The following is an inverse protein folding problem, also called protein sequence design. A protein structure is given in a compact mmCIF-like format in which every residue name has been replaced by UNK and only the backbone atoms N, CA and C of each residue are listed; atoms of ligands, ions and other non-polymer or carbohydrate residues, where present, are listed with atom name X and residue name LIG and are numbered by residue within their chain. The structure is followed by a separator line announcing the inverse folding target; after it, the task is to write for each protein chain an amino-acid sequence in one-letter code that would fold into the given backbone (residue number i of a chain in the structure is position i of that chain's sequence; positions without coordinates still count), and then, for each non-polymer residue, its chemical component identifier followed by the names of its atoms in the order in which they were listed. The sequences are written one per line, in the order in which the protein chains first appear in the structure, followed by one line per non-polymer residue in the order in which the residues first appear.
data_IF_277620835359
#
_entry.id   IF_277620835359
#
_cell.length_a   1.000
_cell.length_b   1.000
_cell.length_c   1.000
_cell.angle_alpha   90.00
_cell.angle_beta   90.00
_cell.angle_gamma   90.00
#
_symmetry.space_group_name_H-M   'P 1'
#
loop_
_entity.id
_entity.type
_entity.pdbx_description
1 polymer ?
#
# COMPACT_ATOMS: atom_id res chain seq x y z
N UNK A 1 7.13 79.05 25.39
CA UNK A 1 8.18 78.03 24.92
C UNK A 1 8.01 76.70 25.52
N UNK A 2 7.27 75.73 25.53
CA UNK A 2 6.80 74.71 26.44
C UNK A 2 7.14 73.62 25.54
N UNK A 3 8.89 72.66 25.68
CA UNK A 3 9.99 71.72 25.07
C UNK A 3 8.75 69.80 25.67
N UNK A 4 8.73 69.60 24.08
CA UNK A 4 7.76 68.40 24.13
C UNK A 4 8.78 67.32 23.87
N UNK A 5 9.10 66.68 25.27
CA UNK A 5 10.16 65.43 25.36
C UNK A 5 9.00 63.95 24.65
N UNK A 6 9.33 63.93 23.75
CA UNK A 6 9.21 62.64 22.82
C UNK A 6 9.74 61.42 23.21
N UNK A 7 9.11 60.51 24.17
CA UNK A 7 9.04 59.43 24.73
C UNK A 7 9.80 58.67 23.61
N UNK A 8 10.95 57.45 23.68
CA UNK A 8 11.19 56.41 22.98
C UNK A 8 10.34 55.33 23.00
N UNK A 9 10.10 54.56 22.23
CA UNK A 9 9.54 53.66 22.53
C UNK A 9 10.37 52.54 23.06
N UNK A 10 10.09 51.60 24.16
CA UNK A 10 10.87 50.58 24.78
C UNK A 10 11.08 49.08 23.47
N UNK A 11 12.13 48.74 23.38
CA UNK A 11 11.87 47.37 22.33
C UNK A 11 10.84 46.03 22.96
N UNK A 12 10.06 45.87 22.00
CA UNK A 12 9.15 44.69 22.53
C UNK A 12 9.87 43.71 22.30
N UNK A 13 10.55 42.80 23.78
CA UNK A 13 11.02 41.86 23.20
C UNK A 13 10.33 40.55 22.61
N UNK A 14 10.96 40.13 21.76
CA UNK A 14 10.87 38.70 20.71
C UNK A 14 10.51 37.64 21.34
N UNK A 15 9.32 37.41 21.72
CA UNK A 15 8.93 35.93 22.76
C UNK A 15 9.54 35.05 21.27
N UNK A 16 10.76 34.93 21.53
CA UNK A 16 11.00 33.14 20.74
C UNK A 16 10.25 32.10 20.71
N UNK A 17 10.21 31.48 19.46
CA UNK A 17 9.11 30.14 19.84
C UNK A 17 9.30 29.48 21.19
N UNK A 18 8.51 29.33 21.76
CA UNK A 18 8.14 28.83 22.75
C UNK A 18 8.10 27.13 22.68
N UNK A 19 9.35 26.53 22.45
CA UNK A 19 9.27 25.13 22.19
C UNK A 19 8.49 23.67 22.45
N UNK A 20 7.20 24.34 21.86
CA UNK A 20 6.12 22.92 21.68
C UNK A 20 6.62 21.82 22.71
N UNK A 21 7.01 21.48 24.10
CA UNK A 21 7.19 19.96 24.66
C UNK A 21 5.92 18.72 24.16
N UNK A 22 6.13 18.28 23.30
CA UNK A 22 5.49 16.61 22.86
C UNK A 22 4.53 16.44 24.14
N UNK A 23 3.22 16.19 23.65
CA UNK A 23 2.17 15.80 24.68
C UNK A 23 2.38 14.80 25.18
N UNK A 24 2.74 15.04 26.67
CA UNK A 24 2.80 13.99 27.73
C UNK A 24 1.44 12.69 27.70
N UNK A 25 1.88 11.47 26.64
CA UNK A 25 0.85 10.78 26.59
C UNK A 25 0.35 10.43 27.85
N UNK A 26 -0.82 10.02 28.15
CA UNK A 26 -1.54 10.41 29.58
C UNK A 26 -1.42 8.81 29.66
N UNK A 27 -1.01 8.50 31.07
CA UNK A 27 -1.22 7.15 31.87
C UNK A 27 -2.12 6.47 30.94
N UNK A 28 -3.68 6.96 30.82
CA UNK A 28 -4.70 5.89 30.10
C UNK A 28 -4.21 5.46 28.59
N UNK A 29 -3.38 6.75 27.79
CA UNK A 29 -3.14 6.38 26.72
C UNK A 29 -2.27 5.01 26.38
N UNK A 30 -1.48 5.47 27.38
CA UNK A 30 -0.57 3.96 27.20
C UNK A 30 -1.14 2.72 27.07
N UNK A 31 -2.18 2.60 28.65
CA UNK A 31 -3.06 1.43 28.91
C UNK A 31 -3.83 1.36 27.43
N UNK A 32 -4.43 1.79 26.99
CA UNK A 32 -5.53 2.19 25.39
C UNK A 32 -4.30 1.40 24.07
N UNK A 33 -3.12 1.88 24.45
CA UNK A 33 -2.30 2.01 23.32
C UNK A 33 -1.60 -0.24 23.48
N UNK A 34 -1.02 -0.28 24.98
CA UNK A 34 -1.09 -1.81 25.12
C UNK A 34 -2.11 -2.52 24.95
N UNK A 35 -3.33 -2.46 25.48
CA UNK A 35 -3.86 -3.49 24.99
C UNK A 35 -4.31 -3.38 23.61
N UNK A 36 -4.41 -2.36 22.45
CA UNK A 36 -4.85 -2.51 21.39
C UNK A 36 -3.56 -3.38 20.87
N UNK A 37 -2.65 -2.75 20.89
CA UNK A 37 -1.43 -3.70 20.72
C UNK A 37 -1.14 -5.07 21.27
N UNK A 38 -1.50 -5.77 22.51
CA UNK A 38 -1.66 -7.08 22.60
C UNK A 38 -3.08 -7.49 21.81
N UNK A 39 -4.04 -7.21 21.88
CA UNK A 39 -5.42 -7.59 20.89
C UNK A 39 -4.73 -7.91 19.43
N UNK A 40 -3.94 -7.09 18.67
CA UNK A 40 -3.28 -7.39 17.50
C UNK A 40 -2.51 -8.71 17.30
N UNK A 41 -1.83 -8.93 18.35
CA UNK A 41 -0.77 -9.68 18.16
C UNK A 41 -0.97 -11.17 18.55
N UNK A 42 -2.20 -10.64 19.67
CA UNK A 42 -2.49 -12.55 19.45
C UNK A 42 -2.76 -13.14 18.67
N UNK A 43 -3.75 -12.75 17.71
CA UNK A 43 -3.98 -13.53 16.51
C UNK A 43 -2.96 -13.86 16.02
N UNK A 44 -1.45 -13.05 15.68
CA UNK A 44 -0.40 -13.57 14.91
C UNK A 44 0.04 -14.67 15.63
N UNK A 45 0.02 -13.99 16.93
CA UNK A 45 0.89 -15.38 18.02
C UNK A 45 0.03 -16.62 17.94
N UNK A 46 -1.45 -17.00 17.95
CA UNK A 46 -2.17 -18.07 17.53
C UNK A 46 -1.52 -18.74 16.32
N UNK A 47 -1.55 -17.36 14.85
CA UNK A 47 -1.44 -18.56 14.15
C UNK A 47 0.36 -18.99 13.94
N UNK A 48 1.42 -18.73 14.43
CA UNK A 48 2.67 -18.55 14.65
C UNK A 48 2.76 -19.97 15.49
N UNK A 49 2.06 -20.35 16.56
CA UNK A 49 1.70 -21.22 17.12
C UNK A 49 0.92 -22.81 16.63
N UNK A 50 0.52 -22.19 15.49
CA UNK A 50 -0.51 -23.54 14.72
C UNK A 50 0.89 -24.17 13.81
N UNK A 51 1.00 -22.97 13.64
CA UNK A 51 2.21 -23.13 11.91
C UNK A 51 3.22 -23.98 12.54
N UNK A 52 3.46 -24.62 13.74
CA UNK A 52 4.65 -25.61 14.76
C UNK A 52 4.02 -26.45 15.52
N UNK A 53 2.44 -26.48 15.59
CA UNK A 53 1.89 -27.55 15.99
C UNK A 53 1.26 -28.79 15.46
N UNK A 54 1.69 -29.73 15.68
CA UNK A 54 1.46 -31.29 15.01
C UNK A 54 -0.27 -31.74 15.46
N UNK A 55 -0.06 -31.33 17.12
CA UNK A 55 -1.42 -31.56 16.97
C UNK A 55 -1.87 -30.54 18.16
N UNK A 56 -3.21 -30.18 18.35
CA UNK A 56 -3.77 -28.68 19.52
C UNK A 56 -5.31 -29.55 19.62
N UNK A 57 -5.49 -30.61 20.26
CA UNK A 57 -7.03 -30.93 20.94
C UNK A 57 -7.76 -29.91 21.50
N UNK A 58 -8.72 -29.20 21.60
CA UNK A 58 -9.84 -28.70 22.40
C UNK A 58 -10.23 -29.84 23.58
N UNK A 59 -9.71 -29.21 25.26
CA UNK A 59 -10.01 -27.91 25.39
C UNK A 59 -8.21 -27.44 25.75
N UNK A 60 -6.91 -27.75 25.32
CA UNK A 60 -6.20 -27.80 25.81
C UNK A 60 -5.87 -25.93 25.18
N UNK A 61 -5.27 -25.49 26.03
CA UNK A 61 -4.19 -24.81 26.05
C UNK A 61 -2.66 -24.21 25.20
N UNK A 62 -2.39 -25.39 25.24
CA UNK A 62 -1.12 -25.70 24.35
C UNK A 62 -0.94 -26.99 23.41
N UNK A 63 -0.08 -26.77 22.39
CA UNK A 63 0.18 -27.80 21.99
C UNK A 63 0.41 -28.79 22.15
N UNK A 64 -0.21 -30.09 21.99
CA UNK A 64 0.33 -30.85 22.16
C UNK A 64 1.43 -31.79 21.97
N UNK A 65 2.16 -31.61 20.55
CA UNK A 65 3.61 -31.33 19.77
C UNK A 65 4.00 -30.58 18.81
N UNK A 66 5.26 -30.58 18.77
CA UNK A 66 5.91 -29.60 17.82
C UNK A 66 5.87 -30.14 16.30
N UNK A 67 5.72 -29.43 15.22
CA UNK A 67 6.09 -30.10 13.91
C UNK A 67 6.80 -29.13 13.07
N UNK A 68 7.67 -29.33 11.87
CA UNK A 68 8.08 -28.50 10.84
C UNK A 68 7.29 -28.74 9.81
N UNK A 69 6.58 -29.77 9.68
CA UNK A 69 5.87 -30.26 8.61
C UNK A 69 4.68 -29.11 7.79
N UNK A 70 4.44 -28.13 8.47
CA UNK A 70 3.81 -27.04 7.53
C UNK A 70 4.78 -26.31 6.84
N UNK A 71 6.10 -26.00 7.56
CA UNK A 71 6.76 -25.32 6.72
C UNK A 71 7.50 -26.08 5.91
N UNK A 72 7.64 -27.55 5.91
CA UNK A 72 8.25 -28.24 4.88
C UNK A 72 7.29 -28.18 3.54
N UNK A 73 5.94 -28.31 3.55
CA UNK A 73 4.94 -28.54 2.65
C UNK A 73 5.20 -27.04 2.29
N UNK A 74 5.13 -25.94 2.65
CA UNK A 74 5.28 -24.47 1.35
C UNK A 74 6.61 -24.75 1.28
N UNK A 75 8.22 -25.41 1.57
CA UNK A 75 9.47 -25.30 0.89
C UNK A 75 9.74 -26.41 0.12
N UNK A 76 8.96 -27.31 0.38
CA UNK A 76 9.05 -28.65 -0.85
C UNK A 76 8.57 -28.62 -1.99
N UNK A 77 7.76 -28.09 -2.14
CA UNK A 77 6.82 -27.98 -3.74
C UNK A 77 6.97 -26.44 -4.72
N UNK A 78 8.02 -27.00 -5.55
CA UNK A 78 8.63 -25.70 -6.11
C UNK A 78 7.15 -25.22 -6.95
N UNK A 79 5.64 -26.21 -7.55
CA UNK A 79 4.77 -25.89 -8.59
C UNK A 79 3.37 -25.49 -7.58
N UNK A 80 3.42 -25.68 -6.04
CA UNK A 80 2.46 -24.93 -5.15
C UNK A 80 2.88 -24.08 -4.03
N UNK A 81 4.26 -24.12 -3.54
CA UNK A 81 4.72 -23.47 -2.46
C UNK A 81 5.35 -22.29 -2.84
N UNK A 82 6.77 -22.53 -3.00
CA UNK A 82 6.64 -21.48 -3.54
C UNK A 82 7.07 -20.91 -5.30
N UNK A 83 6.94 -21.91 -5.71
CA UNK A 83 6.51 -21.07 -7.35
C UNK A 83 5.15 -20.61 -7.16
N UNK A 84 4.08 -20.75 -6.35
CA UNK A 84 3.12 -19.19 -6.31
C UNK A 84 3.39 -17.98 -5.50
N UNK A 85 4.27 -18.33 -4.48
CA UNK A 85 4.79 -17.17 -3.69
C UNK A 85 5.23 -16.20 -4.92
N UNK A 86 6.27 -16.83 -5.73
CA UNK A 86 7.13 -16.08 -6.72
C UNK A 86 6.07 -15.72 -7.84
N UNK A 87 5.23 -15.90 -8.23
CA UNK A 87 4.08 -15.62 -9.07
C UNK A 87 3.39 -14.88 -8.62
N UNK A 88 2.75 -14.95 -7.39
CA UNK A 88 2.38 -13.83 -6.67
C UNK A 88 2.97 -12.32 -6.18
N UNK A 89 4.24 -12.91 -5.79
CA UNK A 89 4.83 -10.91 -5.63
C UNK A 89 5.23 -10.44 -7.49
N UNK A 90 5.36 -11.46 -8.08
CA UNK A 90 5.21 -10.72 -9.73
C UNK A 90 4.04 -10.25 -10.04
N UNK A 91 3.34 -10.66 -9.74
CA UNK A 91 1.69 -10.42 -10.34
C UNK A 91 1.41 -9.36 -9.35
N UNK A 92 1.78 -9.05 -8.10
CA UNK A 92 1.31 -8.10 -7.47
C UNK A 92 2.63 -6.91 -7.81
N UNK A 93 3.43 -6.96 -7.82
CA UNK A 93 4.71 -5.75 -8.71
C UNK A 93 4.17 -5.49 -9.73
N UNK A 94 3.82 -6.62 -10.97
CA UNK A 94 2.92 -5.46 -11.86
C UNK A 94 2.25 -4.87 -11.87
N UNK A 95 1.50 -5.44 -11.24
CA UNK A 95 0.37 -4.73 -10.38
C UNK A 95 0.65 -3.06 -9.74
N UNK A 96 1.13 -3.12 -8.79
CA UNK A 96 1.39 -2.09 -8.55
C UNK A 96 1.83 -1.41 -9.69
N UNK A 97 3.09 -1.46 -9.93
CA UNK A 97 3.69 -0.41 -11.38
C UNK A 97 2.54 -0.16 -12.42
N UNK A 98 1.65 -0.95 -12.84
CA UNK A 98 0.43 -0.42 -13.49
C UNK A 98 -0.37 0.57 -13.20
N UNK A 99 -1.02 -0.01 -11.99
CA UNK A 99 -2.12 0.92 -11.25
C UNK A 99 -1.29 2.15 -11.06
N UNK A 100 -0.31 1.80 -10.38
CA UNK A 100 0.43 3.66 -9.82
C UNK A 100 1.15 4.65 -11.05
N UNK A 101 1.35 4.45 -12.64
CA UNK A 101 1.27 4.68 -13.37
C UNK A 101 0.28 5.43 -14.12
N UNK A 102 -0.55 4.59 -14.02
CA UNK A 102 -1.85 5.17 -14.51
C UNK A 102 -2.71 6.40 -13.67
N UNK A 103 -2.80 5.59 -12.34
CA UNK A 103 -2.99 6.83 -11.61
C UNK A 103 -2.53 8.22 -11.04
N UNK A 104 -0.89 8.30 -11.34
CA UNK A 104 0.44 8.97 -11.64
C UNK A 104 -0.15 10.06 -12.71
N UNK A 105 -1.02 9.53 -13.91
CA UNK A 105 -1.37 10.16 -14.70
C UNK A 105 -2.70 10.82 -14.76
N UNK A 106 -3.58 10.04 -14.56
CA UNK A 106 -5.06 10.28 -14.24
C UNK A 106 -4.84 11.31 -13.09
N UNK A 107 -4.11 11.69 -11.80
CA UNK A 107 -4.39 12.45 -10.86
C UNK A 107 -3.57 13.81 -11.21
N UNK A 108 -2.87 13.98 -11.97
CA UNK A 108 -1.88 14.92 -12.83
C UNK A 108 -3.06 15.20 -14.02
N UNK A 109 -4.06 14.59 -14.48
CA UNK A 109 -5.05 15.22 -15.59
C UNK A 109 -6.05 15.77 -14.32
N UNK A 110 -6.62 15.10 -13.75
CA UNK A 110 -7.64 15.69 -12.84
C UNK A 110 -7.77 16.78 -12.16
N UNK A 111 -6.42 16.75 -10.97
CA UNK A 111 -6.25 17.61 -10.19
C UNK A 111 -5.18 19.04 -10.63
N UNK A 112 -4.58 18.85 -12.21
CA UNK A 112 -3.80 19.83 -12.27
C UNK A 112 -4.54 20.57 -13.70
N UNK A 113 -5.35 20.17 -14.40
CA UNK A 113 -6.23 20.39 -15.29
C UNK A 113 -7.50 20.46 -15.15
N UNK A 114 -8.21 21.48 -15.79
CA UNK A 114 -9.94 21.81 -16.11
C UNK A 114 -10.49 21.43 -17.57
N UNK A 115 -11.30 20.15 -17.75
CA UNK A 115 -11.67 19.97 -18.97
C UNK A 115 -13.05 19.05 -18.70
N UNK A 116 -13.93 19.18 -19.70
CA UNK A 116 -15.07 18.46 -20.07
C UNK A 116 -14.67 16.98 -19.49
N UNK A 117 -15.52 16.21 -18.43
CA UNK A 117 -15.36 15.02 -18.63
C UNK A 117 -14.69 15.08 -17.16
N UNK A 118 -14.30 15.80 -16.59
CA UNK A 118 -13.05 15.27 -15.60
C UNK A 118 -14.00 14.22 -14.35
N UNK A 119 -15.23 15.51 -13.73
CA UNK A 119 -15.85 14.77 -12.66
C UNK A 119 -16.46 13.16 -13.42
N UNK A 120 -16.73 12.97 -14.53
CA UNK A 120 -16.95 11.23 -14.69
C UNK A 120 -16.14 11.24 -14.27
N UNK A 121 -14.97 11.31 -15.20
CA UNK A 121 -13.75 10.07 -14.79
C UNK A 121 -13.42 9.84 -13.65
N UNK A 122 -13.51 10.99 -12.81
CA UNK A 122 -13.21 10.79 -11.11
C UNK A 122 -14.13 10.23 -10.68
N UNK A 123 -15.22 10.00 -11.34
CA UNK A 123 -16.42 9.20 -10.67
C UNK A 123 -16.54 7.43 -11.09
N UNK A 124 -15.76 6.94 -12.55
CA UNK A 124 -15.57 6.43 -12.66
C UNK A 124 -14.53 5.57 -12.39
N UNK A 125 -13.18 6.28 -12.00
CA UNK A 125 -12.58 5.41 -11.29
C UNK A 125 -12.88 5.03 -9.66
N UNK A 126 -13.50 5.62 -9.03
CA UNK A 126 -14.49 5.06 -7.96
C UNK A 126 -15.62 4.03 -7.96
N UNK A 127 -16.14 3.88 -9.37
CA UNK A 127 -16.91 2.41 -9.46
C UNK A 127 -16.44 1.42 -8.85
N UNK A 128 -15.47 0.76 -8.96
CA UNK A 128 -15.34 -0.55 -8.22
C UNK A 128 -15.36 -0.67 -7.11
N UNK A 129 -15.10 0.73 -6.17
CA UNK A 129 -14.88 0.62 -4.90
C UNK A 129 -16.68 0.56 -4.67
N UNK A 130 -17.38 1.12 -5.23
CA UNK A 130 -18.43 1.57 -5.10
C UNK A 130 -19.44 0.32 -4.92
N UNK A 131 -19.29 -0.92 -5.88
CA UNK A 131 -19.93 -1.92 -6.69
C UNK A 131 -19.58 -3.10 -5.32
N UNK A 132 -20.28 -4.06 -4.80
CA UNK A 132 -20.46 -5.23 -3.92
C UNK A 132 -18.97 -6.17 -4.95
N UNK A 133 -17.84 -6.50 -4.29
CA UNK A 133 -16.96 -7.10 -4.71
C UNK A 133 -16.97 -8.31 -5.48
N UNK A 134 -18.03 -8.58 -4.58
CA UNK A 134 -18.52 -10.34 -5.62
C UNK A 134 -19.35 -10.07 -6.97
N UNK A 135 -20.37 -8.87 -7.19
CA UNK A 135 -20.99 -8.43 -7.96
C UNK A 135 -20.11 -8.19 -8.87
N UNK A 136 -19.07 -7.38 -8.90
CA UNK A 136 -18.15 -6.46 -9.34
C UNK A 136 -17.61 -7.92 -10.37
N UNK A 137 -16.79 -8.44 -9.25
CA UNK A 137 -16.19 -9.68 -10.12
C UNK A 137 -16.80 -10.83 -11.02
N UNK A 138 -18.06 -11.24 -10.72
CA UNK A 138 -18.53 -12.00 -11.79
C UNK A 138 -19.22 -11.29 -12.96
N UNK A 139 -19.13 -9.46 -13.10
CA UNK A 139 -19.67 -9.02 -14.16
C UNK A 139 -18.22 -8.39 -14.86
N UNK A 140 -17.03 -8.82 -14.18
CA UNK A 140 -15.87 -7.95 -15.03
C UNK A 140 -15.59 -10.07 -15.71
N UNK A 141 -15.61 -10.90 -14.91
CA UNK A 141 -15.34 -12.04 -15.40
C UNK A 141 -16.20 -12.83 -16.96
N UNK A 142 -17.18 -12.36 -17.42
CA UNK A 142 -17.40 -12.32 -18.45
C UNK A 142 -17.31 -11.69 -19.22
N UNK A 143 -17.06 -10.41 -18.87
CA UNK A 143 -16.38 -9.65 -19.58
C UNK A 143 -14.77 -10.25 -20.10
N UNK A 144 -13.82 -10.45 -19.33
CA UNK A 144 -12.74 -10.76 -19.50
C UNK A 144 -12.77 -12.24 -20.11
N UNK A 145 -13.58 -13.12 -20.21
CA UNK A 145 -14.10 -14.52 -20.93
C UNK A 145 -13.92 -14.02 -22.32
N UNK A 146 -15.31 -12.78 -22.96
CA UNK A 146 -15.64 -12.33 -24.17
C UNK A 146 -14.33 -12.23 -25.03
N UNK A 147 -13.74 -10.96 -23.75
CA UNK A 147 -12.08 -10.69 -24.28
C UNK A 147 -10.86 -11.73 -23.90
N UNK A 148 -11.05 -13.09 -23.85
CA UNK A 148 -10.04 -13.23 -23.83
C UNK A 148 -8.69 -13.31 -22.88
N UNK A 149 -8.90 -12.60 -21.75
CA UNK A 149 -8.57 -12.37 -20.65
C UNK A 149 -8.18 -13.58 -19.40
N UNK A 150 -9.59 -13.97 -19.28
CA UNK A 150 -9.75 -14.93 -18.83
C UNK A 150 -8.58 -16.38 -18.39
N UNK A 151 -8.36 -16.56 -17.19
CA UNK A 151 -7.47 -17.67 -17.13
C UNK A 151 -5.44 -17.36 -17.91
N UNK A 152 -5.19 -16.13 -17.23
CA UNK A 152 -4.18 -15.87 -17.97
C UNK A 152 -3.74 -14.46 -16.56
N UNK A 153 -2.07 -15.34 -16.55
CA UNK A 153 -1.76 -13.92 -15.73
C UNK A 153 -1.64 -12.31 -15.92
N UNK A 154 -2.10 -11.81 -17.28
CA UNK A 154 -2.12 -10.61 -17.90
C UNK A 154 -3.71 -10.32 -17.41
N UNK A 155 -4.80 -11.21 -17.13
CA UNK A 155 -6.08 -10.78 -16.90
C UNK A 155 -6.39 -10.62 -15.39
N UNK A 156 -5.32 -11.76 -14.52
CA UNK A 156 -5.36 -11.00 -13.16
C UNK A 156 -4.81 -10.35 -12.88
N UNK A 157 -3.67 -9.81 -13.41
CA UNK A 157 -2.74 -8.28 -13.42
C UNK A 157 -3.86 -7.11 -13.42
N UNK A 158 -4.69 -7.27 -14.52
CA UNK A 158 -5.71 -6.07 -15.01
C UNK A 158 -6.55 -6.16 -13.90
N UNK A 159 -7.38 -6.38 -13.64
CA UNK A 159 -8.87 -6.75 -12.56
C UNK A 159 -8.29 -6.71 -11.49
N UNK A 160 -7.21 -7.07 -11.07
CA UNK A 160 -6.26 -6.49 -9.86
C UNK A 160 -6.33 -5.12 -9.45
N UNK A 161 -5.54 -4.32 -11.08
CA UNK A 161 -5.68 -3.09 -10.87
C UNK A 161 -6.61 -2.24 -10.91
N UNK A 162 -7.46 -2.79 -11.71
CA UNK A 162 -8.65 -2.44 -11.50
C UNK A 162 -9.50 -2.06 -10.37
N UNK A 163 -9.29 -2.41 -9.45
CA UNK A 163 -9.73 -2.64 -8.18
C UNK A 163 -8.78 -2.22 -7.20
N UNK A 164 -7.03 -1.82 -7.39
CA UNK A 164 -6.70 -1.16 -6.88
C UNK A 164 -6.54 0.17 -7.32
N UNK A 165 -6.97 0.75 -8.32
CA UNK A 165 -6.75 2.15 -9.05
C UNK A 165 -7.68 3.23 -8.10
N UNK A 166 -8.95 3.04 -7.33
CA UNK A 166 -9.06 3.62 -6.39
C UNK A 166 -8.29 4.27 -5.20
N UNK A 167 -8.10 3.08 -4.61
CA UNK A 167 -6.81 3.69 -3.46
C UNK A 167 -5.80 4.24 -4.86
N UNK A 168 -5.06 3.79 -5.34
CA UNK A 168 -4.21 4.27 -5.98
C UNK A 168 -4.23 6.10 -6.52
N UNK A 169 -5.43 6.43 -7.01
CA UNK A 169 -5.81 7.83 -7.89
C UNK A 169 -6.16 8.35 -6.46
N UNK A 170 -6.20 8.21 -5.33
CA UNK A 170 -6.88 8.65 -4.08
C UNK A 170 -5.30 9.41 -3.70
N UNK A 171 -4.48 8.10 -3.52
CA UNK A 171 -3.46 8.61 -2.84
C UNK A 171 -2.03 9.81 -4.19
N UNK A 172 -2.72 9.41 -5.41
CA UNK A 172 -1.26 10.32 -6.11
C UNK A 172 -2.12 12.04 -6.19
N UNK A 173 -3.59 11.91 -6.11
CA UNK A 173 -4.52 13.06 -6.29
C UNK A 173 -4.45 14.17 -5.37
N UNK A 174 -3.77 13.47 -4.01
CA UNK A 174 -3.73 14.24 -2.48
C UNK A 174 -2.38 14.72 -2.78
N UNK A 175 -1.38 14.02 -3.14
CA UNK A 175 0.18 14.25 -3.62
C UNK A 175 0.16 15.56 -4.56
N UNK A 176 -0.38 15.07 -5.73
CA UNK A 176 -0.28 15.83 -6.82
C UNK A 176 -1.21 17.48 -6.28
N UNK A 177 -2.32 17.51 -5.67
CA UNK A 177 -2.40 18.92 -4.99
C UNK A 177 -2.22 19.33 -4.03
N UNK A 178 -0.89 18.57 -3.45
CA UNK A 178 -0.14 18.98 -2.39
C UNK A 178 1.34 19.68 -2.95
N UNK A 179 1.51 18.96 -4.28
CA UNK A 179 3.00 19.44 -4.99
C UNK A 179 2.28 20.93 -5.87
N UNK A 180 1.10 20.97 -6.43
CA UNK A 180 0.87 21.97 -7.10
C UNK A 180 1.42 22.19 -8.26
N UNK A 181 1.46 22.88 -9.46
CA UNK A 181 2.30 23.33 -10.34
C UNK A 181 3.31 24.05 -10.36
N UNK A 182 3.59 24.54 -8.94
CA UNK A 182 4.73 25.70 -9.03
C UNK A 182 6.33 25.36 -9.30
N UNK A 183 6.39 24.05 -8.90
CA UNK A 183 7.95 23.37 -9.07
C UNK A 183 7.93 23.52 -11.13
N UNK A 184 6.50 22.75 -11.48
CA UNK A 184 6.81 22.99 -13.06
C UNK A 184 6.81 24.12 -14.07
N UNK A 185 6.07 25.40 -13.35
CA UNK A 185 6.13 26.56 -13.57
C UNK A 185 7.22 26.98 -13.59
N UNK A 186 8.15 26.90 -12.50
CA UNK A 186 9.39 27.68 -12.08
C UNK A 186 10.38 26.52 -13.07
N UNK A 187 10.62 25.26 -13.39
CA UNK A 187 11.54 24.81 -14.50
C UNK A 187 11.26 25.46 -15.96
N UNK A 188 9.84 25.02 -16.29
CA UNK A 188 9.72 25.87 -17.32
C UNK A 188 10.02 27.17 -17.55
N UNK A 189 9.95 28.13 -16.47
CA UNK A 189 10.66 29.45 -16.75
C UNK A 189 12.06 29.54 -16.99
N UNK A 190 12.62 28.69 -16.04
CA UNK A 190 14.05 28.92 -16.42
C UNK A 190 14.70 27.69 -17.99
N UNK A 191 14.17 27.87 -18.49
CA UNK A 191 14.08 27.38 -19.90
C UNK A 191 13.98 25.64 -20.14
N UNK A 192 13.69 24.77 -19.24
CA UNK A 192 13.36 23.03 -19.06
C UNK A 192 12.49 22.93 -20.20
N UNK A 193 12.48 21.88 -21.06
CA UNK A 193 11.97 20.93 -21.86
C UNK A 193 10.58 20.50 -20.70
N UNK A 194 9.69 20.03 -21.35
CA UNK A 194 8.30 19.38 -20.66
C UNK A 194 8.77 17.97 -20.45
N UNK A 195 9.78 17.67 -20.87
CA UNK A 195 10.18 15.92 -20.35
C UNK A 195 11.20 15.92 -19.67
N UNK A 196 12.32 16.85 -19.66
CA UNK A 196 13.11 17.38 -18.46
C UNK A 196 12.71 17.89 -16.72
N UNK A 197 11.18 19.17 -17.56
CA UNK A 197 11.00 19.14 -15.93
C UNK A 197 10.11 17.75 -15.31
N UNK A 198 9.49 16.83 -16.29
CA UNK A 198 8.91 15.75 -15.54
C UNK A 198 9.50 15.01 -15.05
N UNK A 199 11.07 14.64 -15.44
CA UNK A 199 11.57 13.58 -14.80
C UNK A 199 12.43 14.66 -13.83
N UNK A 200 12.67 15.89 -13.94
CA UNK A 200 13.92 16.92 -12.68
C UNK A 200 13.00 17.38 -11.74
N UNK A 201 11.86 17.54 -12.18
CA UNK A 201 11.03 18.41 -11.26
C UNK A 201 9.91 17.64 -10.24
N UNK A 202 8.88 17.58 -11.60
CA UNK A 202 7.77 16.64 -11.13
C UNK A 202 7.80 15.22 -10.59
N UNK A 203 8.63 14.13 -11.35
CA UNK A 203 8.63 12.97 -10.58
C UNK A 203 9.24 12.63 -8.93
N UNK A 204 10.24 13.50 -8.78
CA UNK A 204 10.67 13.81 -7.55
C UNK A 204 9.86 14.11 -6.23
N UNK A 205 9.52 15.07 -6.95
CA UNK A 205 8.29 16.14 -5.93
C UNK A 205 7.18 15.00 -5.83
N UNK A 206 6.69 13.87 -6.84
CA UNK A 206 5.61 13.45 -6.23
C UNK A 206 5.99 11.61 -6.14
N UNK A 207 7.71 11.88 -5.63
CA UNK A 207 7.90 10.22 -5.33
C UNK A 207 7.25 9.53 -3.88
N UNK A 208 7.64 10.47 -3.00
CA UNK A 208 6.82 9.94 -1.91
C UNK A 208 5.12 9.43 -1.95
N UNK A 209 4.30 9.95 -2.43
CA UNK A 209 3.04 9.54 -3.20
C UNK A 209 3.14 7.88 -4.11
N UNK A 210 4.42 8.37 -4.99
CA UNK A 210 4.51 7.01 -6.03
C UNK A 210 4.74 5.95 -5.13
N UNK A 211 5.70 6.49 -4.36
CA UNK A 211 6.23 4.99 -2.91
C UNK A 211 4.94 4.73 -2.16
N UNK A 212 4.36 5.40 -1.90
CA UNK A 212 2.90 5.04 -0.80
C UNK A 212 2.06 4.53 -1.67
N UNK A 213 1.72 4.61 -3.43
CA UNK A 213 0.61 4.22 -4.07
C UNK A 213 1.24 2.66 -4.46
N UNK A 214 2.52 2.43 -4.80
CA UNK A 214 3.21 1.35 -4.82
C UNK A 214 3.18 -0.02 -4.11
N UNK A 215 3.18 0.83 -2.33
CA UNK A 215 2.58 -0.51 -1.73
C UNK A 215 1.22 -0.39 -1.20
N UNK A 216 0.91 0.07 -1.49
CA UNK A 216 -0.87 0.08 -1.24
C UNK A 216 -1.33 -0.64 -2.35
N UNK A 217 -0.90 -0.59 -3.61
CA UNK A 217 -1.28 -1.57 -4.58
C UNK A 217 -0.76 -2.72 -4.60
N UNK A 218 0.37 -3.34 -4.47
CA UNK A 218 1.32 -4.60 -3.95
C UNK A 218 0.30 -5.21 -3.12
N UNK A 219 0.32 -4.60 -1.84
CA UNK A 219 -0.42 -5.18 -0.45
C UNK A 219 -1.97 -5.52 -1.02
N UNK A 220 -2.41 -4.86 -2.14
CA UNK A 220 -3.95 -5.33 -2.35
C UNK A 220 -3.92 -6.02 -3.43
N UNK A 221 -2.77 -6.21 -4.62
CA UNK A 221 -2.94 -6.86 -5.54
C UNK A 221 -2.41 -8.64 -4.73
N UNK A 222 -1.63 -8.32 -3.86
CA UNK A 222 -0.74 -9.87 -3.16
C UNK A 222 -1.86 -10.31 -2.07
N UNK A 223 -2.48 -9.76 -1.64
CA UNK A 223 -3.99 -10.68 -0.74
C UNK A 223 -5.27 -11.12 -1.75
N UNK A 224 -5.16 -10.35 -2.94
CA UNK A 224 -6.17 -11.00 -3.59
C UNK A 224 -6.54 -12.34 -4.03
N UNK A 225 -7.42 -13.23 -3.31
CA UNK A 225 -7.79 -14.45 -3.46
C UNK A 225 -9.06 -14.78 -4.10
N UNK A 226 -10.37 -13.93 -3.95
CA UNK A 226 -11.50 -13.78 -5.04
C UNK A 226 -11.65 -13.53 -6.24
N UNK A 227 -10.79 -12.75 -6.73
CA UNK A 227 -10.50 -12.36 -8.02
C UNK A 227 -9.63 -13.21 -8.34
N UNK A 228 -8.27 -13.91 -7.93
CA UNK A 228 -7.58 -14.76 -8.99
C UNK A 228 -7.80 -15.88 -8.91
N UNK A 229 -9.02 -16.59 -8.50
CA UNK A 229 -9.85 -17.43 -8.40
C UNK A 229 -10.70 -17.53 -9.33
N UNK A 230 -11.71 -16.25 -9.62
CA UNK A 230 -12.77 -15.98 -10.69
C UNK A 230 -11.75 -15.81 -12.16
N UNK A 231 -11.34 -15.14 -12.45
CA UNK A 231 -10.73 -14.93 -13.69
C UNK A 231 -9.15 -15.84 -13.79
N UNK A 232 -8.70 -15.82 -12.74
CA UNK A 232 -7.62 -17.34 -13.28
C UNK A 232 -7.83 -18.29 -13.70
N UNK A 233 -8.99 -18.68 -12.76
CA UNK A 233 -9.93 -19.78 -12.98
C UNK A 233 -9.40 -21.08 -12.93
N UNK A 234 -8.24 -21.04 -11.81
CA UNK A 234 -7.45 -22.47 -11.36
C UNK A 234 -6.08 -22.22 -12.39
N UNK A 235 -5.71 -21.94 -13.14
CA UNK A 235 -4.61 -21.77 -14.04
C UNK A 235 -3.55 -21.03 -13.64
N UNK A 236 -4.10 -19.80 -13.00
CA UNK A 236 -3.25 -18.55 -12.25
C UNK A 236 -3.25 -19.12 -10.59
N UNK A 237 -2.71 -19.78 -10.42
CA UNK A 237 -1.95 -20.23 -8.80
C UNK A 237 -1.28 -19.15 -8.50
N UNK A 238 -1.83 -18.06 -7.42
CA UNK A 238 -1.22 -17.07 -6.49
C UNK A 238 -1.26 -18.04 -4.92
N UNK A 239 -0.28 -17.39 -3.92
CA UNK A 239 -0.09 -18.24 -2.95
C UNK A 239 -1.43 -17.65 -1.95
N UNK A 240 -2.04 -16.75 -2.07
CA UNK A 240 -3.31 -16.56 -1.27
C UNK A 240 -4.54 -17.29 -2.00
N UNK A 241 -4.48 -17.81 -3.49
CA UNK A 241 -5.21 -18.90 -3.39
C UNK A 241 -4.98 -20.02 -3.33
N UNK A 242 -3.74 -20.55 -2.74
CA UNK A 242 -2.62 -21.94 -2.25
C UNK A 242 -3.41 -22.10 -0.97
N UNK A 243 -3.24 -20.97 -0.09
CA UNK A 243 -3.86 -20.83 1.10
C UNK A 243 -5.26 -21.73 1.91
N UNK A 244 -5.60 -20.80 0.90
CA UNK A 244 -6.98 -20.56 1.38
C UNK A 244 -8.17 -22.35 1.51
N UNK A 245 -7.85 -23.05 0.43
CA UNK A 245 -8.06 -24.61 0.54
C UNK A 245 -7.95 -24.78 2.26
N UNK A 246 -6.68 -25.06 2.61
CA UNK A 246 -5.98 -25.00 4.13
C UNK A 246 -6.92 -24.37 4.94
N UNK A 247 -7.35 -23.48 5.17
CA UNK A 247 -7.83 -22.36 5.93
C UNK A 247 -9.78 -23.10 6.11
N UNK A 248 -9.83 -23.68 5.19
CA UNK A 248 -11.34 -24.40 5.13
C UNK A 248 -10.86 -25.97 5.89
N UNK A 249 -9.87 -26.52 5.11
CA UNK A 249 -9.91 -28.07 5.15
C UNK A 249 -9.68 -29.16 6.90
N UNK A 250 -9.38 -27.70 7.33
CA UNK A 250 -9.04 -28.04 9.11
C UNK A 250 -7.63 -28.42 9.37
N UNK A 251 -6.49 -28.55 8.03
CA UNK A 251 -4.96 -28.59 8.74
C UNK A 251 -4.06 -27.10 8.87
N UNK A 252 -4.88 -27.01 10.16
CA UNK A 252 -4.32 -25.34 10.67
C UNK A 252 -2.98 -25.42 10.86
N UNK A 253 -1.60 -26.62 11.01
CA UNK A 253 -0.25 -26.68 11.10
C UNK A 253 -0.06 -25.84 9.32
N UNK A 254 -0.54 -26.64 8.28
CA UNK A 254 -0.35 -26.13 7.15
C UNK A 254 -0.67 -24.66 7.15
N UNK A 255 -2.08 -24.78 7.16
CA UNK A 255 -2.48 -22.74 7.09
C UNK A 255 -1.86 -22.02 7.63
N UNK A 256 -1.38 -22.36 9.12
CA UNK A 256 -0.56 -21.31 9.75
C UNK A 256 1.10 -21.25 9.54
N UNK A 257 1.73 -22.41 8.79
CA UNK A 257 3.14 -21.67 7.88
C UNK A 257 2.70 -21.23 6.50
N UNK A 258 1.60 -21.30 6.02
CA UNK A 258 1.22 -20.30 5.01
C UNK A 258 0.82 -19.19 5.01
N UNK A 259 0.12 -18.61 6.62
CA UNK A 259 -0.53 -17.42 7.40
C UNK A 259 0.94 -16.86 7.75
N UNK A 260 1.97 -17.40 8.41
CA UNK A 260 3.48 -16.69 8.95
C UNK A 260 4.34 -16.29 7.66
N UNK A 261 4.48 -17.43 6.48
CA UNK A 261 5.44 -17.09 5.44
C UNK A 261 4.33 -15.63 4.43
N UNK A 262 3.27 -15.91 4.34
CA UNK A 262 2.33 -14.63 4.17
C UNK A 262 2.82 -13.25 4.86
N UNK A 263 2.31 -13.66 5.95
CA UNK A 263 2.81 -11.92 6.65
C UNK A 263 4.04 -11.63 6.84
N UNK A 264 5.01 -12.97 6.69
CA UNK A 264 6.54 -12.47 6.62
C UNK A 264 7.28 -11.13 5.33
N UNK A 265 5.93 -12.32 4.17
CA UNK A 265 6.34 -11.34 3.03
C UNK A 265 6.21 -10.32 3.00
N UNK A 266 5.35 -10.02 3.50
CA UNK A 266 4.19 -8.63 3.33
C UNK A 266 4.77 -7.71 4.26
N UNK A 267 5.31 -8.19 5.40
CA UNK A 267 6.37 -7.40 6.16
C UNK A 267 7.45 -6.75 5.46
N UNK A 268 8.21 -7.88 5.27
CA UNK A 268 9.61 -7.80 4.33
C UNK A 268 9.31 -6.45 3.15
N UNK A 269 8.02 -6.77 2.33
CA UNK A 269 8.22 -5.84 1.19
C UNK A 269 7.84 -4.52 2.16
N UNK A 270 6.81 -4.44 2.51
CA UNK A 270 6.39 -3.11 3.58
C UNK A 270 7.84 -2.56 4.11
N UNK A 271 8.29 -3.43 4.86
CA UNK A 271 9.68 -2.82 5.69
C UNK A 271 11.01 -1.77 4.43
N UNK A 272 10.91 -2.61 3.03
CA UNK A 272 11.62 -2.26 2.11
C UNK A 272 11.25 -1.06 1.34
N UNK A 273 9.94 -1.04 1.02
CA UNK A 273 9.39 0.39 0.43
C UNK A 273 9.65 1.48 1.78
N UNK A 274 9.60 1.34 3.11
CA UNK A 274 9.52 2.19 4.14
C UNK A 274 10.71 3.06 4.42
N UNK A 275 11.89 2.08 3.93
CA UNK A 275 13.25 2.35 3.64
C UNK A 275 13.26 3.38 2.83
N UNK A 276 12.76 2.69 1.90
CA UNK A 276 13.05 3.55 0.20
C UNK A 276 12.85 5.16 0.66
N UNK A 277 11.21 5.35 1.16
CA UNK A 277 10.64 6.39 1.12
C UNK A 277 11.12 7.22 1.92
N UNK A 278 11.89 6.62 3.22
CA UNK A 278 12.33 7.38 4.28
C UNK A 278 13.78 8.13 3.28
N UNK A 279 14.32 7.36 2.43
CA UNK A 279 15.47 7.58 1.97
C UNK A 279 15.19 8.59 1.21
N UNK A 280 14.27 8.39 0.53
CA UNK A 280 13.75 9.68 -0.76
C UNK A 280 13.37 10.84 0.23
N UNK A 281 12.97 10.82 1.27
CA UNK A 281 12.75 11.96 1.89
C UNK A 281 13.83 12.94 2.28
N UNK A 282 15.12 11.93 2.81
CA UNK A 282 15.90 12.55 3.42
C UNK A 282 16.89 13.30 2.54
N UNK A 283 16.44 12.81 1.03
CA UNK A 283 17.59 12.89 0.20
C UNK A 283 17.10 15.09 -0.01
N UNK A 284 15.66 15.10 -0.14
CA UNK A 284 14.81 16.33 -0.58
C UNK A 284 15.29 17.24 0.70
N UNK A 285 15.51 16.78 2.08
CA UNK A 285 15.86 17.65 2.94
C UNK A 285 17.10 18.09 2.98
N UNK A 286 18.15 17.62 3.06
CA UNK A 286 19.34 17.67 1.83
C UNK A 286 19.92 19.05 0.95
N UNK A 287 19.14 18.26 -0.07
CA UNK A 287 19.25 19.72 -1.00
C UNK A 287 18.32 20.66 -1.01
N UNK A 288 17.23 20.94 0.02
CA UNK A 288 17.32 22.08 0.48
C UNK A 288 18.00 22.36 1.72
N UNK A 289 18.99 22.37 2.12
CA UNK A 289 19.77 22.89 3.44
C UNK A 289 21.35 23.25 2.81
N UNK A 290 21.52 22.40 1.40
CA UNK A 290 22.63 23.11 0.54
C UNK A 290 22.41 24.32 -0.52
N UNK A 291 21.19 24.57 -0.91
CA UNK A 291 20.68 25.63 -1.71
C UNK A 291 20.63 26.67 -0.94
#
# INVERSE_FOLDING_TARGET
MRSEKRGRPSPQGTNGPRGSKAPKVTFWARIYLAVHLVLVLIPIAIVATWSVSASWPWPSLAPASLTTRGFETVLADSSTGLGSLWLSIGIAIACAAFTTCVATLGARAICLHTWRGRRLFEFATMLPFLIPGTVFAMGVQVAFIRLGLARSVGGVILVHSIVALPYAMSIMCDVTRAAGRRMEEASLTCGAGRFATLVHATLPGLAPGIASSLLMCYILSFSQYFLTLLIGGGAVRTFALVLFPYLGGGDRTIAGAYGIVFIAVTLTVFLAFELLIHKLRAVEETAYYES
#
